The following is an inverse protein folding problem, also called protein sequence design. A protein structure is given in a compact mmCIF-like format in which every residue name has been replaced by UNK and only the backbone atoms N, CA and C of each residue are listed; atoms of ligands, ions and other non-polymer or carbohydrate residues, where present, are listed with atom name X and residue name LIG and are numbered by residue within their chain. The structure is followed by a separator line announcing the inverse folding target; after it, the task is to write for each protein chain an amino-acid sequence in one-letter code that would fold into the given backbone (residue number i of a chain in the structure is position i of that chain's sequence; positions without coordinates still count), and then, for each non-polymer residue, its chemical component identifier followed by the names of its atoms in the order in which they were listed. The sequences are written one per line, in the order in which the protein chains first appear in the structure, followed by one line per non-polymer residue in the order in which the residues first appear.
data_IF_727325047640
#
_entry.id   IF_727325047640
#
_cell.length_a   1.000
_cell.length_b   1.000
_cell.length_c   1.000
_cell.angle_alpha   90.00
_cell.angle_beta   90.00
_cell.angle_gamma   90.00
#
_symmetry.space_group_name_H-M   'P 1'
#
loop_
_entity.id
_entity.type
_entity.pdbx_description
1 polymer ?
#
# COMPACT_ATOMS: atom_id res chain seq x y z
N UNK A 1 47.24 -8.94 -12.87
CA UNK A 1 45.85 -8.67 -12.28
C UNK A 1 44.97 -9.50 -11.22
N UNK A 2 45.19 -9.76 -10.54
CA UNK A 2 45.26 -10.42 -9.21
C UNK A 2 43.09 -11.46 -9.24
N UNK A 3 43.70 -12.62 -9.60
CA UNK A 3 43.24 -13.58 -10.12
C UNK A 3 41.47 -13.23 -9.03
N UNK A 4 41.74 -13.18 -7.79
CA UNK A 4 40.63 -12.71 -6.54
C UNK A 4 40.23 -11.79 -7.14
N UNK A 5 40.06 -10.41 -7.79
CA UNK A 5 39.48 -9.54 -8.24
C UNK A 5 38.52 -9.66 -9.52
N UNK A 6 39.46 -10.44 -10.22
CA UNK A 6 38.60 -10.77 -11.53
C UNK A 6 36.72 -11.62 -11.31
N UNK A 7 37.45 -12.56 -9.88
CA UNK A 7 36.54 -13.38 -9.66
C UNK A 7 34.88 -12.77 -8.85
N UNK A 8 35.60 -11.43 -7.69
CA UNK A 8 34.90 -10.65 -7.11
C UNK A 8 34.00 -9.72 -8.22
N UNK A 9 34.77 -9.21 -9.33
CA UNK A 9 34.27 -8.65 -10.50
C UNK A 9 33.08 -9.04 -10.98
N UNK A 10 33.67 -10.67 -11.66
CA UNK A 10 32.10 -11.52 -12.18
C UNK A 10 31.16 -11.89 -11.12
N UNK A 11 31.40 -11.92 -10.16
CA UNK A 11 30.57 -12.52 -9.24
C UNK A 11 29.34 -10.88 -9.00
N UNK A 12 30.26 -9.73 -8.95
CA UNK A 12 29.13 -8.42 -8.55
C UNK A 12 28.34 -8.16 -10.13
N UNK A 13 29.19 -8.86 -11.30
CA UNK A 13 28.67 -8.52 -12.56
C UNK A 13 27.19 -9.27 -12.31
N UNK A 14 27.47 -11.14 -12.20
CA UNK A 14 26.21 -11.88 -11.90
C UNK A 14 25.22 -11.16 -11.51
N UNK A 15 25.50 -10.54 -10.10
CA UNK A 15 24.60 -10.46 -9.37
C UNK A 15 23.90 -8.75 -9.42
N UNK A 16 24.64 -7.92 -10.54
CA UNK A 16 23.42 -6.75 -11.08
C UNK A 16 23.09 -7.14 -12.39
N UNK A 17 23.56 -8.36 -13.01
CA UNK A 17 22.51 -8.97 -13.60
C UNK A 17 21.54 -9.47 -13.41
N UNK A 18 21.43 -10.34 -12.36
CA UNK A 18 20.16 -10.90 -11.97
C UNK A 18 19.55 -9.93 -11.05
N UNK A 19 19.87 -8.70 -10.61
CA UNK A 19 18.93 -7.65 -10.33
C UNK A 19 18.30 -6.97 -11.35
N UNK A 20 19.26 -6.82 -12.20
CA UNK A 20 18.30 -5.97 -13.49
C UNK A 20 17.50 -7.27 -14.03
N UNK A 21 17.38 -8.26 -14.22
CA UNK A 21 16.83 -9.49 -14.68
C UNK A 21 15.67 -9.28 -14.16
N UNK A 22 15.83 -9.82 -12.62
CA UNK A 22 14.55 -9.44 -11.34
C UNK A 22 13.64 -8.27 -11.67
N UNK A 23 14.21 -7.12 -11.37
CA UNK A 23 13.32 -6.07 -12.20
C UNK A 23 12.75 -5.71 -13.34
N UNK A 24 13.55 -5.99 -14.45
CA UNK A 24 12.54 -5.98 -15.72
C UNK A 24 11.79 -7.07 -15.66
N UNK A 25 11.59 -8.59 -15.23
CA UNK A 25 10.72 -9.36 -14.53
C UNK A 25 9.39 -8.90 -13.78
N UNK A 26 10.07 -8.37 -12.78
CA UNK A 26 9.04 -7.32 -11.68
C UNK A 26 8.14 -6.57 -12.70
N UNK A 27 8.81 -5.41 -13.30
CA UNK A 27 8.38 -4.77 -14.53
C UNK A 27 6.85 -5.80 -15.20
N UNK A 28 8.13 -6.31 -16.11
CA UNK A 28 6.76 -6.86 -17.26
C UNK A 28 5.95 -7.62 -16.34
N UNK A 29 5.88 -8.32 -15.19
CA UNK A 29 4.78 -8.88 -13.80
C UNK A 29 3.81 -7.58 -13.84
N UNK A 30 4.28 -6.57 -13.77
CA UNK A 30 3.28 -5.54 -13.28
C UNK A 30 2.96 -4.86 -14.74
N UNK A 31 3.44 -5.76 -15.73
CA UNK A 31 2.63 -5.01 -16.94
C UNK A 31 1.88 -6.26 -17.23
N UNK A 32 1.70 -7.42 -17.50
CA UNK A 32 1.15 -8.55 -17.83
C UNK A 32 -0.01 -8.89 -16.35
N UNK A 33 0.00 -8.60 -15.08
CA UNK A 33 -1.17 -8.09 -14.30
C UNK A 33 -2.24 -7.07 -15.76
N UNK A 34 -3.34 -7.62 -15.45
CA UNK A 34 -4.06 -6.79 -16.26
C UNK A 34 -4.28 -5.21 -15.14
N UNK A 35 -3.65 -4.51 -16.00
CA UNK A 35 -3.44 -3.41 -15.85
C UNK A 35 -4.84 -2.98 -15.44
N UNK A 36 -5.07 -2.82 -13.95
CA UNK A 36 -5.99 -1.97 -12.96
C UNK A 36 -5.99 -0.84 -13.43
N UNK A 37 -6.86 -0.13 -14.68
CA UNK A 37 -6.89 1.12 -15.21
C UNK A 37 -6.79 1.98 -13.72
N UNK A 38 -5.95 2.63 -13.89
CA UNK A 38 -5.92 4.15 -13.18
C UNK A 38 -7.07 4.97 -13.40
N UNK A 39 -8.09 4.29 -12.70
CA UNK A 39 -8.93 4.47 -12.49
C UNK A 39 -9.08 5.77 -11.52
N UNK A 40 -9.51 6.70 -12.22
CA UNK A 40 -10.44 7.27 -11.94
C UNK A 40 -12.08 7.29 -12.33
N UNK A 41 -12.11 5.93 -11.64
CA UNK A 41 -13.30 5.38 -11.15
C UNK A 41 -14.01 5.43 -9.87
N UNK A 42 -14.68 5.87 -9.79
CA UNK A 42 -15.62 5.42 -8.53
C UNK A 42 -15.03 4.40 -7.79
N UNK A 43 -14.51 4.73 -6.37
CA UNK A 43 -14.38 3.55 -5.41
C UNK A 43 -16.06 3.25 -5.07
N UNK A 44 -15.51 1.42 -5.49
CA UNK A 44 -17.07 0.72 -4.97
C UNK A 44 -17.43 0.93 -3.44
N UNK A 45 -18.97 1.52 -3.29
CA UNK A 45 -19.34 1.43 -2.14
C UNK A 45 -19.37 0.39 -1.49
N UNK A 46 -19.30 0.34 -0.11
CA UNK A 46 -19.17 -0.78 0.31
C UNK A 46 -20.60 -1.59 0.36
N UNK A 47 -21.73 -0.93 0.40
CA UNK A 47 -23.13 -1.23 -0.37
C UNK A 47 -23.28 -1.55 -1.85
N UNK A 48 -22.37 -1.77 -2.70
CA UNK A 48 -22.49 -2.15 -4.27
C UNK A 48 -21.51 -3.33 -4.67
N UNK A 49 -20.78 -3.25 -3.14
CA UNK A 49 -20.15 -5.03 -3.32
C UNK A 49 -21.18 -5.71 -2.74
N UNK A 50 -21.53 -5.17 -1.36
CA UNK A 50 -22.59 -6.27 -0.78
C UNK A 50 -23.65 -6.46 -1.22
N UNK A 51 -24.30 -5.88 -2.35
CA UNK A 51 -25.61 -5.78 -3.28
C UNK A 51 -24.52 -6.87 -4.66
N UNK A 52 -23.40 -6.53 -5.17
CA UNK A 52 -23.18 -7.20 -6.13
C UNK A 52 -23.04 -8.97 -5.54
N UNK A 53 -22.21 -9.18 -4.59
CA UNK A 53 -22.51 -10.78 -4.06
C UNK A 53 -23.54 -10.68 -3.93
N UNK A 54 -24.77 -10.04 -3.31
CA UNK A 54 -26.13 -10.89 -3.33
C UNK A 54 -26.52 -10.79 -4.43
N UNK A 55 -26.32 -10.24 -5.80
CA UNK A 55 -26.89 -10.46 -6.85
C UNK A 55 -25.93 -12.24 -7.74
N UNK A 56 -24.89 -11.91 -7.51
CA UNK A 56 -24.34 -12.92 -8.11
C UNK A 56 -24.46 -14.20 -7.45
N UNK A 57 -24.81 -13.89 -6.28
CA UNK A 57 -25.32 -15.65 -5.33
C UNK A 57 -26.98 -15.93 -5.21
N UNK A 58 -27.57 -15.17 -6.48
CA UNK A 58 -29.13 -15.06 -5.91
C UNK A 58 -30.19 -15.37 -4.96
N UNK A 59 -29.22 -14.06 -3.63
CA UNK A 59 -29.46 -14.52 -2.60
C UNK A 59 -31.09 -13.96 -2.05
N UNK A 60 -31.90 -14.94 -1.07
CA UNK A 60 -32.98 -14.44 -0.84
C UNK A 60 -33.18 -13.40 0.44
N UNK A 61 -34.01 -12.81 0.82
CA UNK A 61 -34.21 -11.35 1.42
C UNK A 61 -33.49 -11.75 3.21
N UNK A 62 -33.56 -13.37 3.57
CA UNK A 62 -33.36 -13.79 4.62
C UNK A 62 -31.69 -13.67 4.50
N UNK A 63 -31.22 -14.18 3.73
CA UNK A 63 -29.66 -14.49 3.07
C UNK A 63 -29.34 -13.36 3.36
N UNK A 64 -29.43 -11.96 2.43
CA UNK A 64 -29.37 -10.69 2.17
C UNK A 64 -29.30 -10.01 3.61
N UNK A 65 -30.07 -10.08 4.28
CA UNK A 65 -30.15 -9.70 5.62
C UNK A 65 -28.79 -10.54 6.77
N UNK A 66 -28.65 -11.72 6.84
CA UNK A 66 -27.74 -12.08 7.16
C UNK A 66 -25.86 -11.92 6.82
N UNK A 67 -26.03 -11.71 5.51
CA UNK A 67 -25.02 -11.05 5.02
C UNK A 67 -24.31 -9.54 4.94
N UNK A 68 -25.71 -8.74 5.33
CA UNK A 68 -25.28 -7.69 6.03
C UNK A 68 -25.06 -7.35 7.21
N UNK A 69 -25.32 -8.58 8.21
CA UNK A 69 -24.49 -8.17 9.31
C UNK A 69 -23.16 -8.81 9.83
N UNK A 70 -23.16 -9.71 9.00
CA UNK A 70 -21.63 -10.16 8.91
C UNK A 70 -20.78 -9.33 8.37
N UNK A 71 -20.76 -8.79 7.32
CA UNK A 71 -20.56 -7.81 6.44
C UNK A 71 -20.23 -6.05 7.84
N UNK A 72 -21.02 -5.83 8.93
CA UNK A 72 -20.96 -5.00 9.34
C UNK A 72 -20.21 -5.32 10.74
N UNK A 73 -20.63 -7.02 11.41
CA UNK A 73 -19.37 -7.42 12.42
C UNK A 73 -18.07 -7.44 11.85
N UNK A 74 -17.88 -7.73 10.70
CA UNK A 74 -16.47 -7.64 9.97
C UNK A 74 -15.92 -6.06 10.33
N UNK A 75 -16.21 -5.35 9.62
CA UNK A 75 -16.27 -4.13 9.72
C UNK A 75 -15.95 -3.18 11.32
N UNK A 76 -16.32 -3.53 12.24
CA UNK A 76 -16.37 -3.19 13.54
C UNK A 76 -15.02 -3.74 13.97
N UNK A 77 -14.91 -5.45 13.42
CA UNK A 77 -13.64 -5.60 13.98
C UNK A 77 -12.14 -5.29 13.24
N UNK A 78 -11.98 -4.45 12.39
CA UNK A 78 -11.54 -4.26 11.32
C UNK A 78 -11.33 -2.65 11.87
N UNK A 79 -12.25 -2.09 12.30
CA UNK A 79 -12.29 -0.94 13.17
C UNK A 79 -11.60 -0.82 14.49
N UNK A 80 -11.83 -1.64 15.34
CA UNK A 80 -11.41 -2.08 16.66
C UNK A 80 -9.76 -2.37 16.27
N UNK A 81 -9.18 -2.92 15.53
CA UNK A 81 -7.92 -3.24 14.87
C UNK A 81 -7.11 -2.00 14.68
N UNK A 82 -7.90 -1.33 13.67
CA UNK A 82 -7.33 -0.43 12.99
C UNK A 82 -7.07 1.03 14.14
N UNK A 83 -8.16 0.87 15.15
CA UNK A 83 -7.92 1.98 16.51
C UNK A 83 -6.55 1.39 17.03
N UNK A 84 -5.99 0.27 17.52
CA UNK A 84 -5.01 -0.40 17.72
C UNK A 84 -3.37 -0.14 17.31
N UNK A 85 -3.95 -1.13 16.39
CA UNK A 85 -2.58 -0.62 14.95
C UNK A 85 -2.08 0.75 14.43
N UNK A 86 -3.03 1.41 14.04
CA UNK A 86 -3.05 2.94 13.64
C UNK A 86 -1.63 4.10 14.53
N UNK A 87 -1.91 4.22 15.46
CA UNK A 87 -1.24 4.59 16.12
C UNK A 87 0.35 4.34 16.30
N UNK A 88 0.88 2.78 16.36
CA UNK A 88 1.77 2.29 16.15
C UNK A 88 2.58 2.27 14.78
N UNK A 89 1.50 2.61 13.35
CA UNK A 89 2.03 2.85 12.56
C UNK A 89 2.24 4.01 11.95
N UNK A 90 1.67 4.98 12.67
CA UNK A 90 1.75 6.32 12.90
C UNK A 90 3.34 6.67 13.61
N UNK A 91 3.47 6.21 15.00
CA UNK A 91 4.73 6.88 15.17
C UNK A 91 5.88 6.44 14.41
N UNK A 92 5.98 4.65 14.16
CA UNK A 92 7.01 4.26 13.24
C UNK A 92 6.79 5.72 12.18
N UNK A 93 6.21 5.60 11.34
CA UNK A 93 6.04 6.58 10.41
C UNK A 93 6.75 8.09 10.58
N UNK A 94 6.53 8.79 11.82
CA UNK A 94 6.99 9.85 12.54
C UNK A 94 8.01 9.78 12.88
N UNK A 95 8.96 8.51 13.31
CA UNK A 95 9.99 8.55 13.50
C UNK A 95 10.92 8.25 12.50
N UNK A 96 10.65 7.48 11.38
CA UNK A 96 11.27 7.43 10.08
C UNK A 96 11.07 9.30 9.44
N UNK A 97 10.33 9.67 9.54
CA UNK A 97 10.15 10.84 8.66
C UNK A 97 11.33 11.82 9.74
N UNK A 98 11.35 11.78 11.03
CA UNK A 98 12.17 12.35 11.80
C UNK A 98 13.70 12.19 11.25
N UNK A 99 13.62 10.74 11.12
CA UNK A 99 15.52 10.20 10.78
C UNK A 99 15.95 11.07 9.11
N UNK A 100 14.97 11.37 8.53
CA UNK A 100 14.87 12.19 7.34
C UNK A 100 15.15 13.36 7.36
N UNK A 101 14.33 14.13 8.37
CA UNK A 101 14.33 15.52 8.38
C UNK A 101 16.37 15.51 9.13
N UNK A 102 16.19 14.81 9.50
CA UNK A 102 18.11 14.69 10.36
C UNK A 102 19.24 14.89 9.32
N UNK A 103 18.77 14.50 8.23
CA UNK A 103 19.71 14.22 7.36
C UNK A 103 19.78 15.68 6.16
N UNK A 104 18.68 16.13 5.84
CA UNK A 104 18.34 17.54 4.99
C UNK A 104 18.58 18.14 5.51
N UNK A 105 19.11 19.39 4.52
CA UNK A 105 19.22 20.44 4.63
C UNK A 105 18.40 21.29 4.06
N UNK A 106 18.93 23.07 4.64
CA UNK A 106 17.91 24.13 4.14
C UNK A 106 16.49 23.85 3.37
N UNK A 107 16.42 24.16 1.68
CA UNK A 107 15.88 23.79 1.02
C UNK A 107 14.87 22.92 1.27
N UNK A 108 15.59 21.71 1.13
CA UNK A 108 15.22 20.18 1.14
C UNK A 108 13.94 19.48 2.08
N UNK A 109 14.15 20.43 3.39
CA UNK A 109 13.72 20.26 4.45
C UNK A 109 12.35 20.76 3.44
N UNK A 110 12.03 22.23 3.26
CA UNK A 110 10.27 22.46 2.86
C UNK A 110 10.16 21.92 1.93
N UNK A 111 10.32 21.00 0.68
CA UNK A 111 10.83 20.02 -0.02
C UNK A 111 9.96 18.91 0.11
N UNK A 112 10.73 18.74 1.80
CA UNK A 112 10.36 17.46 1.98
C UNK A 112 8.38 17.13 3.14
N UNK A 113 8.50 18.60 3.03
CA UNK A 113 7.40 19.22 4.11
C UNK A 113 5.93 19.16 3.03
N UNK A 114 6.35 19.30 2.04
CA UNK A 114 5.37 19.36 0.97
C UNK A 114 4.86 18.48 -0.28
N UNK A 115 6.26 17.66 0.34
CA UNK A 115 5.75 15.67 0.05
C UNK A 115 4.53 15.39 0.91
N UNK A 116 5.01 15.75 2.12
CA UNK A 116 4.61 14.95 3.15
C UNK A 116 3.00 15.60 3.21
N UNK A 117 2.84 16.64 2.47
CA UNK A 117 1.32 17.46 2.91
C UNK A 117 0.69 16.53 1.45
N UNK A 118 1.42 16.31 0.36
CA UNK A 118 0.55 15.10 -0.67
C UNK A 118 0.39 14.32 -0.41
N UNK A 119 1.23 13.63 0.19
CA UNK A 119 1.75 11.70 0.04
C UNK A 119 0.69 11.26 1.67
N UNK A 120 0.79 12.34 2.52
CA UNK A 120 0.21 11.63 3.69
C UNK A 120 -1.40 11.82 3.42
N UNK A 121 -2.69 10.76 3.95
CA UNK A 121 -3.26 10.72 3.74
C UNK A 121 -4.00 11.34 5.08
N UNK A 122 -4.83 12.80 4.36
CA UNK A 122 -5.45 14.08 5.17
C UNK A 122 -5.77 12.89 6.87
N UNK A 123 -5.69 13.28 7.29
CA UNK A 123 -5.97 13.31 8.93
C UNK A 123 -7.36 13.58 8.74
N UNK A 124 -8.39 12.79 8.43
CA UNK A 124 -9.92 13.16 8.26
C UNK A 124 -9.70 12.67 10.09
N UNK A 125 -10.50 14.16 10.68
CA UNK A 125 -10.27 14.10 11.87
C UNK A 125 -11.92 13.33 12.31
N UNK A 126 -11.26 11.94 12.20
CA UNK A 126 -12.13 11.06 13.51
C UNK A 126 -12.57 11.44 14.93
N UNK A 127 -13.60 12.40 14.86
CA UNK A 127 -13.32 13.22 15.75
C UNK A 127 -14.69 14.06 15.55
N UNK A 128 -15.97 13.33 15.68
CA UNK A 128 -17.11 13.83 16.03
C UNK A 128 -18.35 12.71 16.15
#
# INVERSE_FOLDING_TARGET
MNSRLSIALLGCLLFVMGGVAGWVGHCLYLEHLPQGKTSTGTSMTPQEVMDGIAQKLELDAEQKEALKAIFEESRDHYWELNREFKPRYEAIRNDSDDKIRAILRGSQKERFEEMLKKYRPKKQASGS
#
